data_IF_756731707032
#
_entry.id   IF_756731707032
#
_cell.length_a   1.000
_cell.length_b   1.000
_cell.length_c   1.000
_cell.angle_alpha   90.00
_cell.angle_beta   90.00
_cell.angle_gamma   90.00
#
_symmetry.space_group_name_H-M   'P 1'
#
loop_
_entity.id
_entity.type
_entity.pdbx_description
1 polymer ?
#
# COMPACT_ATOMS: atom_id res chain seq x y z
N UNK A 1 12.71 -17.39 -21.23
CA UNK A 1 13.74 -17.22 -20.20
C UNK A 1 12.84 -16.85 -18.51
N UNK A 2 13.42 -17.96 -17.73
CA UNK A 2 12.52 -17.78 -16.61
C UNK A 2 12.42 -16.38 -15.31
N UNK A 3 11.45 -16.24 -14.83
CA UNK A 3 11.41 -14.84 -14.03
C UNK A 3 13.18 -14.63 -13.37
N UNK A 4 13.80 -15.07 -13.02
CA UNK A 4 14.93 -15.24 -11.90
C UNK A 4 15.64 -14.37 -13.16
N UNK A 5 16.00 -14.76 -13.96
CA UNK A 5 16.59 -14.22 -15.00
C UNK A 5 16.28 -13.03 -16.01
N UNK A 6 15.00 -12.45 -15.70
CA UNK A 6 14.44 -11.86 -16.68
C UNK A 6 14.68 -10.56 -15.67
N UNK A 7 14.73 -10.83 -14.23
CA UNK A 7 14.62 -9.99 -13.12
C UNK A 7 16.30 -9.47 -13.09
N UNK A 8 17.57 -10.26 -13.19
CA UNK A 8 18.27 -9.94 -13.64
C UNK A 8 18.82 -8.94 -14.71
N UNK A 9 18.28 -9.26 -16.15
CA UNK A 9 18.39 -8.43 -17.03
C UNK A 9 17.62 -7.34 -16.91
N UNK A 10 16.27 -7.07 -16.57
CA UNK A 10 15.67 -5.95 -16.88
C UNK A 10 15.79 -5.19 -15.51
N UNK A 11 16.45 -5.29 -14.23
CA UNK A 11 16.34 -5.14 -13.19
C UNK A 11 14.99 -4.27 -12.77
N UNK A 12 13.87 -5.98 -12.98
CA UNK A 12 12.87 -5.31 -11.96
C UNK A 12 12.59 -6.18 -11.92
N UNK A 13 12.41 -6.15 -9.88
CA UNK A 13 11.67 -7.15 -9.01
C UNK A 13 11.02 -8.64 -9.53
N UNK A 14 11.22 -9.34 -9.37
CA UNK A 14 9.82 -10.94 -9.45
C UNK A 14 8.63 -10.00 -8.90
N UNK A 15 8.53 -9.71 -8.16
CA UNK A 15 7.45 -9.08 -7.49
C UNK A 15 6.56 -7.92 -7.97
N UNK A 16 7.25 -6.79 -8.86
CA UNK A 16 6.62 -6.49 -9.77
C UNK A 16 6.76 -6.65 -11.34
N UNK A 17 7.36 -8.01 -12.00
CA UNK A 17 6.91 -8.84 -13.22
C UNK A 17 6.11 -9.42 -12.85
N UNK A 18 5.24 -9.59 -12.39
CA UNK A 18 4.14 -10.73 -11.52
C UNK A 18 3.13 -9.68 -11.39
N UNK A 19 2.80 -8.57 -10.31
CA UNK A 19 2.04 -7.40 -10.41
C UNK A 19 1.95 -6.80 -12.27
N UNK A 20 3.07 -6.76 -12.86
CA UNK A 20 2.59 -6.36 -14.34
C UNK A 20 1.60 -7.58 -15.06
N UNK A 21 1.86 -8.82 -14.80
CA UNK A 21 1.06 -9.72 -14.86
C UNK A 21 -0.40 -9.80 -14.74
N UNK A 22 -0.88 -9.77 -13.63
CA UNK A 22 -1.55 -9.16 -13.11
C UNK A 22 -2.18 -7.91 -13.42
N UNK A 23 -1.55 -7.08 -13.74
CA UNK A 23 -2.43 -5.99 -14.37
C UNK A 23 -2.46 -5.92 -16.12
N UNK A 24 -2.59 -7.60 -16.25
CA UNK A 24 -2.57 -7.56 -18.04
C UNK A 24 -1.60 -6.50 -18.86
N UNK A 25 -0.25 -6.15 -18.14
CA UNK A 25 0.11 -5.82 -19.24
C UNK A 25 2.24 -6.61 -20.07
N UNK A 26 1.61 -8.24 -19.66
CA UNK A 26 2.38 -9.19 -19.77
C UNK A 26 1.57 -10.49 -19.79
N UNK A 27 1.85 -11.09 -21.16
CA UNK A 27 1.09 -12.14 -21.08
C UNK A 27 2.51 -13.26 -21.46
N UNK A 28 2.95 -13.78 -20.66
CA UNK A 28 4.44 -14.41 -21.28
C UNK A 28 3.31 -16.16 -21.31
N UNK A 29 4.40 -16.81 -22.48
CA UNK A 29 3.95 -18.27 -22.54
C UNK A 29 3.90 -19.29 -21.45
N UNK A 30 3.28 -20.30 -21.55
CA UNK A 30 3.38 -21.44 -20.39
C UNK A 30 4.71 -22.40 -21.17
N UNK A 31 5.19 -22.58 -20.67
CA UNK A 31 6.50 -24.13 -21.47
C UNK A 31 5.69 -25.19 -21.40
N UNK A 32 5.37 -25.82 -22.19
CA UNK A 32 4.71 -26.85 -22.26
C UNK A 32 4.86 -28.58 -21.95
N UNK A 33 6.39 -28.50 -20.75
CA UNK A 33 6.95 -29.23 -20.56
C UNK A 33 6.65 -29.11 -19.05
N UNK A 34 6.52 -27.97 -18.62
CA UNK A 34 6.61 -28.27 -17.02
C UNK A 34 5.78 -27.27 -16.67
N UNK A 35 4.63 -26.34 -17.65
CA UNK A 35 3.57 -25.32 -17.00
C UNK A 35 4.28 -23.81 -16.59
N UNK A 36 5.37 -23.39 -16.01
CA UNK A 36 5.92 -22.20 -16.09
C UNK A 36 6.46 -21.39 -16.60
N UNK A 37 6.02 -20.18 -15.99
CA UNK A 37 6.38 -19.22 -17.52
C UNK A 37 7.29 -19.10 -17.58
N UNK A 38 7.61 -19.06 -19.41
CA UNK A 38 8.19 -18.20 -20.31
C UNK A 38 7.87 -16.81 -20.80
N UNK A 39 9.45 -16.00 -19.98
CA UNK A 39 9.11 -14.53 -20.78
C UNK A 39 10.02 -14.94 -22.00
N UNK A 40 9.73 -14.31 -23.02
CA UNK A 40 10.60 -14.20 -24.26
C UNK A 40 10.88 -12.84 -24.68
N UNK A 41 11.88 -12.62 -26.01
CA UNK A 41 12.17 -11.43 -26.14
C UNK A 41 10.91 -9.77 -26.48
N UNK A 42 9.80 -10.47 -26.47
CA UNK A 42 8.49 -9.45 -26.57
C UNK A 42 8.24 -8.92 -25.38
N UNK A 43 8.38 -9.73 -24.35
CA UNK A 43 8.35 -9.54 -23.00
C UNK A 43 9.24 -8.59 -21.95
N UNK A 44 10.76 -8.79 -22.87
CA UNK A 44 12.01 -8.17 -22.10
C UNK A 44 11.85 -6.44 -22.57
N UNK A 45 11.34 -6.80 -23.82
CA UNK A 45 10.84 -5.32 -24.52
C UNK A 45 10.08 -5.12 -23.91
N UNK A 46 8.82 -5.16 -23.39
CA UNK A 46 7.72 -5.06 -22.46
C UNK A 46 8.13 -4.19 -21.13
N UNK A 47 8.69 -4.77 -20.26
CA UNK A 47 9.04 -4.38 -19.66
C UNK A 47 10.25 -3.38 -19.31
N UNK A 48 11.28 -3.37 -20.26
CA UNK A 48 11.76 -2.43 -20.43
C UNK A 48 11.06 -1.26 -20.95
N UNK A 49 10.08 -1.19 -21.63
CA UNK A 49 9.27 0.19 -21.86
C UNK A 49 8.39 0.29 -20.58
N UNK A 50 7.37 -0.74 -19.69
CA UNK A 50 6.93 -0.22 -18.84
C UNK A 50 7.74 0.29 -18.05
N UNK A 51 9.40 0.00 -17.48
CA UNK A 51 10.25 0.77 -16.43
C UNK A 51 10.36 1.90 -17.19
N UNK A 52 10.88 2.37 -18.03
CA UNK A 52 11.29 3.68 -19.20
C UNK A 52 10.12 4.76 -18.80
N UNK A 53 8.89 4.37 -18.84
CA UNK A 53 7.55 4.92 -18.44
C UNK A 53 6.90 5.27 -16.92
N UNK A 54 7.10 4.24 -16.48
CA UNK A 54 7.09 4.16 -14.83
C UNK A 54 7.97 4.97 -14.12
N UNK A 55 9.29 5.65 -14.73
CA UNK A 55 10.35 6.24 -14.00
C UNK A 55 10.24 7.41 -14.48
N UNK A 56 9.43 7.63 -15.41
CA UNK A 56 9.03 9.37 -15.80
C UNK A 56 7.45 9.71 -15.28
N UNK A 57 6.88 8.62 -14.20
CA UNK A 57 5.66 8.81 -13.80
C UNK A 57 4.52 8.75 -14.21
N UNK A 58 4.74 7.96 -15.70
CA UNK A 58 3.25 7.31 -16.33
C UNK A 58 2.60 6.51 -15.88
N UNK A 59 1.20 6.72 -15.64
CA UNK A 59 0.17 5.54 -14.90
C UNK A 59 0.14 4.23 -15.85
N UNK A 60 0.18 3.25 -15.11
CA UNK A 60 -0.10 1.97 -15.53
C UNK A 60 -1.61 1.66 -16.46
N UNK A 61 -2.17 2.69 -16.43
CA UNK A 61 -3.62 2.37 -17.82
C UNK A 61 -2.69 3.25 -18.79
N UNK A 62 -2.21 4.63 -18.72
CA UNK A 62 -2.27 5.31 -20.13
C UNK A 62 -0.83 4.18 -20.94
N UNK A 63 -0.12 3.12 -20.20
CA UNK A 63 0.68 2.74 -20.34
C UNK A 63 0.27 1.50 -21.57
N UNK A 64 -0.95 0.85 -20.72
CA UNK A 64 -1.55 -0.14 -21.24
C UNK A 64 -2.43 0.65 -22.29
N UNK A 65 -3.02 1.82 -22.37
CA UNK A 65 -3.32 2.42 -23.58
C UNK A 65 -2.90 2.33 -24.84
N UNK A 66 -1.82 2.94 -24.45
CA UNK A 66 -0.34 2.82 -25.71
C UNK A 66 0.00 1.58 -26.05
N UNK A 67 0.20 0.53 -25.41
CA UNK A 67 0.17 -0.98 -25.59
C UNK A 67 -0.87 -1.63 -26.39
N UNK A 68 -2.50 -0.94 -26.32
CA UNK A 68 -3.97 -1.33 -27.35
C UNK A 68 -4.21 -0.26 -28.53
N UNK A 69 -2.53 0.48 -28.45
CA UNK A 69 -2.91 1.21 -29.17
C UNK A 69 -4.03 2.25 -29.72
N UNK A 70 -4.61 2.68 -28.69
CA UNK A 70 -5.89 3.47 -28.72
C UNK A 70 -5.29 5.20 -28.52
N UNK A 71 -3.80 5.16 -27.50
CA UNK A 71 -3.52 6.76 -27.76
C UNK A 71 -2.16 6.57 -28.24
N UNK A 72 -1.34 6.95 -28.96
CA UNK A 72 -0.08 7.21 -29.38
C UNK A 72 0.74 7.59 -28.29
N UNK A 73 2.28 7.07 -27.88
CA UNK A 73 2.89 7.71 -27.35
C UNK A 73 3.27 9.42 -27.39
N UNK A 74 2.95 9.77 -28.40
CA UNK A 74 2.92 11.72 -28.66
C UNK A 74 1.96 12.26 -27.90
N UNK A 75 1.01 11.64 -27.96
CA UNK A 75 -0.09 11.92 -27.42
C UNK A 75 -0.22 12.05 -25.97
N UNK A 76 0.29 10.60 -25.42
CA UNK A 76 0.68 10.86 -23.82
C UNK A 76 1.40 11.47 -23.28
N UNK A 77 3.09 11.65 -23.70
CA UNK A 77 3.30 12.76 -23.48
C UNK A 77 3.30 14.31 -23.62
N UNK A 78 2.52 14.56 -24.69
CA UNK A 78 1.94 15.63 -24.87
C UNK A 78 1.05 16.09 -23.40
N UNK A 79 0.55 15.38 -22.93
CA UNK A 79 -0.40 15.38 -21.63
C UNK A 79 0.43 15.48 -20.53
N UNK A 80 1.14 14.95 -20.30
CA UNK A 80 2.34 14.47 -19.50
C UNK A 80 2.72 16.00 -19.47
N UNK A 81 3.40 15.97 -19.78
CA UNK A 81 4.22 17.85 -19.95
C UNK A 81 3.49 18.56 -19.30
N UNK A 82 2.18 18.77 -20.12
CA UNK A 82 1.38 19.94 -19.88
C UNK A 82 0.90 19.87 -17.86
N UNK A 83 1.18 18.70 -17.37
CA UNK A 83 1.52 18.42 -15.86
C UNK A 83 2.40 18.58 -15.09
N UNK A 84 3.49 17.95 -15.86
CA UNK A 84 5.09 18.18 -15.28
C UNK A 84 5.34 20.15 -15.29
N UNK A 85 4.74 20.44 -16.23
CA UNK A 85 4.96 22.37 -16.17
C UNK A 85 4.11 22.59 -15.47
N UNK A 86 3.17 22.05 -14.55
CA UNK A 86 1.64 22.42 -13.56
C UNK A 86 2.40 22.04 -12.55
N UNK A 87 2.81 21.22 -12.05
CA UNK A 87 3.91 20.38 -10.72
C UNK A 87 5.04 21.52 -10.94
N UNK A 88 6.04 21.92 -11.75
CA UNK A 88 7.11 22.84 -11.73
C UNK A 88 6.71 24.09 -11.48
N UNK A 89 5.54 24.59 -11.83
CA UNK A 89 4.76 25.86 -11.58
C UNK A 89 4.39 26.11 -10.08
N UNK A 90 4.10 25.38 -9.67
CA UNK A 90 3.60 24.64 -8.62
C UNK A 90 4.44 25.02 -6.85
N UNK A 91 5.58 23.55 -7.79
CA UNK A 91 7.08 23.75 -6.70
C UNK A 91 7.69 25.07 -6.31
N UNK A 92 7.66 25.72 -7.81
CA UNK A 92 8.12 27.21 -7.92
C UNK A 92 7.36 27.78 -6.81
N UNK A 93 5.72 28.40 -6.61
CA UNK A 93 5.20 28.58 -5.91
C UNK A 93 5.38 28.58 -4.62
N UNK A 94 5.80 27.32 -4.21
CA UNK A 94 5.72 26.72 -2.81
C UNK A 94 7.52 27.03 -2.31
N UNK A 95 8.59 26.76 -3.10
CA UNK A 95 9.63 27.75 -2.90
C UNK A 95 9.75 29.02 -2.71
N UNK A 96 9.09 29.61 -3.25
CA UNK A 96 8.33 31.27 -2.90
C UNK A 96 7.85 31.39 -1.75
N UNK A 97 6.73 30.89 -1.18
CA UNK A 97 6.64 30.86 -0.20
C UNK A 97 7.09 30.56 0.94
N UNK A 98 7.87 29.40 0.92
CA UNK A 98 9.37 29.03 1.48
C UNK A 98 10.01 29.89 1.76
N UNK A 99 10.98 30.95 0.87
CA UNK A 99 11.67 31.43 1.06
C UNK A 99 11.58 32.61 1.50
N UNK A 100 9.93 33.37 1.79
CA UNK A 100 9.12 34.32 2.32
C UNK A 100 9.40 33.86 3.91
N UNK A 101 8.94 32.68 4.19
CA UNK A 101 8.38 32.32 5.48
C UNK A 101 10.35 31.96 6.26
N UNK A 102 11.14 31.47 5.63
CA UNK A 102 12.15 31.06 6.11
C UNK A 102 13.09 32.41 6.55
N UNK A 103 12.99 33.55 5.81
CA UNK A 103 13.64 34.70 6.33
C UNK A 103 12.32 35.65 7.79
N UNK A 104 11.58 34.91 8.20
CA UNK A 104 10.61 35.41 9.40
C UNK A 104 11.11 34.95 10.68
N UNK A 105 11.52 36.24 11.73
CA UNK A 105 12.23 35.70 12.63
C UNK A 105 10.44 35.73 13.62
N UNK A 106 10.17 34.20 13.95
CA UNK A 106 9.11 34.03 14.94
C UNK A 106 8.78 32.54 15.50
N UNK A 107 8.80 32.36 16.63
CA UNK A 107 7.93 30.59 16.97
C UNK A 107 6.81 30.39 15.99
N UNK A 108 6.36 28.87 15.96
CA UNK A 108 5.08 28.40 15.48
C UNK A 108 3.42 29.27 16.05
N UNK A 109 4.30 29.68 17.19
CA UNK A 109 2.53 29.88 17.65
C UNK A 109 2.27 31.16 17.50
N UNK A 110 3.12 31.89 16.78
CA UNK A 110 3.17 33.42 16.34
C UNK A 110 3.25 33.28 15.15
N UNK A 111 2.69 31.97 14.55
CA UNK A 111 2.49 32.08 13.36
C UNK A 111 1.13 32.31 12.81
N UNK A 112 1.05 33.36 11.80
CA UNK A 112 -0.64 33.52 11.39
C UNK A 112 -0.95 32.93 10.07
N UNK A 113 -0.81 31.68 10.90
CA UNK A 113 -1.49 29.90 9.86
C UNK A 113 -2.81 30.16 8.84
N UNK A 114 -3.56 31.37 9.19
CA UNK A 114 -5.02 31.38 8.60
C UNK A 114 -4.09 32.42 7.23
N UNK A 115 -3.91 33.23 7.41
CA UNK A 115 -3.23 34.52 6.60
C UNK A 115 -2.67 33.17 5.29
N UNK A 116 -1.52 32.88 5.61
CA UNK A 116 -1.05 31.61 4.63
C UNK A 116 -1.66 30.69 4.00
N UNK A 117 -2.72 30.35 4.66
CA UNK A 117 -3.74 29.49 4.56
C UNK A 117 -4.41 29.80 3.43
N UNK A 118 -4.82 31.31 3.44
CA UNK A 118 -5.66 32.40 2.76
C UNK A 118 -4.54 32.47 1.01
N UNK A 119 -3.71 32.70 1.95
CA UNK A 119 -2.85 32.78 0.67
C UNK A 119 -2.25 32.06 -0.36
N UNK A 120 -2.58 31.00 0.44
CA UNK A 120 -2.10 29.66 -0.46
C UNK A 120 -3.27 29.14 -1.40
N UNK A 121 -4.75 29.31 -1.01
CA UNK A 121 -5.88 29.44 -1.40
C UNK A 121 -5.98 30.08 -2.50
N UNK A 122 -5.70 31.35 -2.50
CA UNK A 122 -5.46 32.09 -3.73
C UNK A 122 -4.43 32.49 -4.77
N UNK A 123 -2.91 31.09 -4.18
CA UNK A 123 -2.04 31.05 -4.93
C UNK A 123 -2.74 29.57 -5.89
N UNK A 124 -3.36 28.88 -5.09
CA UNK A 124 -4.20 27.47 -6.18
C UNK A 124 -5.06 28.29 -6.98
N UNK A 125 -6.00 29.30 -7.02
CA UNK A 125 -7.01 29.83 -8.10
C UNK A 125 -6.10 30.32 -9.11
N UNK A 126 -4.81 30.80 -9.07
CA UNK A 126 -4.13 31.26 -10.31
C UNK A 126 -3.16 30.12 -10.81
N UNK A 127 -3.04 28.80 -10.60
CA UNK A 127 -3.15 27.16 -11.17
C UNK A 127 -1.54 26.70 -10.26
N UNK A 128 -1.31 27.57 -9.04
CA UNK A 128 -0.81 26.68 -8.00
C UNK A 128 -1.57 25.32 -7.31
N UNK A 129 -0.75 24.13 -7.04
CA UNK A 129 -1.68 23.09 -6.26
C UNK A 129 -0.61 22.68 -4.97
N UNK A 130 -1.43 23.01 -4.09
CA UNK A 130 -0.10 22.72 -2.69
C UNK A 130 -0.54 21.10 -2.35
N UNK A 131 0.38 20.39 -2.08
CA UNK A 131 0.12 18.86 -1.68
C UNK A 131 -1.24 18.82 -0.83
N UNK A 132 -1.92 18.14 -1.04
CA UNK A 132 -3.28 17.95 -0.64
C UNK A 132 -2.70 16.56 0.39
N UNK A 133 -1.93 16.44 1.68
CA UNK A 133 -1.57 15.44 1.99
C UNK A 133 -2.77 14.55 2.93
N UNK A 134 -3.64 14.74 1.81
CA UNK A 134 -4.56 13.25 3.06
C UNK A 134 -4.00 11.26 3.36
N UNK A 135 -2.87 11.48 2.15
CA UNK A 135 -2.11 10.06 2.62
C UNK A 135 -2.09 9.48 3.75
N UNK A 136 -1.70 10.16 4.57
CA UNK A 136 -1.30 10.41 6.27
C UNK A 136 -2.15 9.49 6.96
N UNK A 137 -3.40 10.04 6.89
CA UNK A 137 -4.70 9.51 7.83
C UNK A 137 -5.31 8.41 7.55
N UNK A 138 -5.10 7.89 6.41
CA UNK A 138 -5.53 6.35 5.75
C UNK A 138 -4.61 4.95 6.71
N UNK A 139 -3.35 5.71 6.97
CA UNK A 139 -2.54 4.52 7.80
C UNK A 139 -3.57 4.21 8.90
N UNK A 140 -3.80 5.08 9.69
CA UNK A 140 -4.94 4.32 10.94
C UNK A 140 -6.17 3.56 10.39
N UNK A 141 -6.79 3.79 9.40
CA UNK A 141 -7.85 3.29 8.99
C UNK A 141 -7.58 1.85 8.99
N UNK A 142 -6.32 1.66 8.06
CA UNK A 142 -6.02 0.42 7.47
C UNK A 142 -6.07 -0.96 8.76
N UNK A 143 -5.50 -0.26 9.83
CA UNK A 143 -5.08 -1.00 11.28
C UNK A 143 -6.84 -1.44 11.87
N UNK A 144 -7.37 -0.47 12.31
CA UNK A 144 -8.53 -0.28 12.84
C UNK A 144 -9.46 -1.46 12.54
N UNK A 145 -9.78 -1.53 11.28
CA UNK A 145 -10.87 -3.15 11.17
C UNK A 145 -10.38 -4.26 11.35
N UNK A 146 -9.19 -4.70 11.44
CA UNK A 146 -8.69 -6.05 11.68
C UNK A 146 -8.16 -5.63 13.41
N UNK A 147 -7.96 -4.93 14.29
CA UNK A 147 -7.59 -4.55 15.39
C UNK A 147 -9.11 -4.41 15.68
N UNK A 148 -10.19 -4.20 15.88
CA UNK A 148 -11.51 -4.12 16.08
C UNK A 148 -11.74 -5.79 16.41
N UNK A 149 -12.01 -6.45 14.73
CA UNK A 149 -12.28 -7.60 15.01
C UNK A 149 -11.51 -8.36 16.01
N UNK A 150 -10.22 -8.32 16.38
CA UNK A 150 -9.52 -9.17 16.86
C UNK A 150 -9.50 -8.89 18.39
N UNK A 151 -10.06 -7.71 18.80
CA UNK A 151 -10.32 -7.79 20.36
C UNK A 151 -11.52 -8.01 20.16
N UNK A 152 -12.54 -7.63 19.65
CA UNK A 152 -13.75 -8.75 19.89
C UNK A 152 -14.01 -10.05 19.71
N UNK A 153 -13.14 -10.56 18.97
CA UNK A 153 -12.76 -12.11 19.24
C UNK A 153 -11.96 -12.11 20.63
N UNK A 154 -10.96 -12.07 20.99
CA UNK A 154 -10.57 -12.10 22.18
C UNK A 154 -10.75 -11.79 23.33
N UNK A 155 -12.18 -10.94 23.28
CA UNK A 155 -12.80 -10.68 24.14
C UNK A 155 -13.78 -11.51 24.16
N UNK A 156 -14.54 -12.09 23.40
CA UNK A 156 -15.65 -13.58 23.58
C UNK A 156 -14.66 -14.61 23.87
N UNK A 157 -13.94 -15.22 23.23
CA UNK A 157 -12.89 -16.29 23.71
C UNK A 157 -12.26 -16.20 24.85
N UNK A 158 -11.78 -15.34 25.52
CA UNK A 158 -11.57 -15.13 26.92
C UNK A 158 -13.10 -15.10 28.07
N UNK A 159 -14.34 -14.67 27.61
CA UNK A 159 -15.13 -14.52 28.36
C UNK A 159 -15.94 -16.06 28.05
N UNK A 160 -15.69 -16.53 27.11
CA UNK A 160 -15.56 -18.56 27.17
C UNK A 160 -15.21 -19.17 28.07
N UNK A 161 -13.80 -18.87 27.97
CA UNK A 161 -13.04 -19.40 28.92
C UNK A 161 -13.51 -19.17 30.96
N UNK A 162 -13.39 -17.94 30.90
CA UNK A 162 -13.97 -17.64 32.20
C UNK A 162 -15.30 -18.41 32.80
N UNK A 163 -16.36 -18.05 31.67
CA UNK A 163 -17.07 -19.04 31.56
C UNK A 163 -17.34 -20.35 32.39
N UNK A 164 -16.75 -20.95 31.51
CA UNK A 164 -16.37 -22.26 31.48
C UNK A 164 -16.05 -22.77 33.13
N UNK A 165 -14.56 -22.08 33.03
CA UNK A 165 -13.99 -22.20 34.49
C UNK A 165 -14.73 -21.87 35.80
N UNK A 166 -15.41 -20.97 35.57
CA UNK A 166 -16.51 -20.63 36.72
C UNK A 166 -17.68 -21.90 36.63
N UNK A 167 -18.21 -22.04 35.69
CA UNK A 167 -19.03 -23.53 35.72
C UNK A 167 -18.71 -24.53 36.35
N UNK A 168 -17.50 -24.59 36.17
CA UNK A 168 -16.63 -25.94 36.81
C UNK A 168 -16.43 -25.60 38.46
N UNK A 169 -16.40 -24.76 38.61
CA UNK A 169 -15.81 -23.94 39.73
C UNK A 169 -17.29 -24.24 40.67
N UNK A 170 -18.58 -23.94 40.09
CA UNK A 170 -19.71 -24.10 40.97
C UNK A 170 -20.11 -25.38 41.42
N UNK A 171 -20.21 -26.57 40.27
CA UNK A 171 -20.28 -27.37 40.72
C UNK A 171 -19.47 -28.38 40.16
N UNK A 172 -18.11 -28.52 41.44
CA UNK A 172 -17.13 -29.94 40.95
C UNK A 172 -17.45 -31.15 41.29
N UNK A 173 -18.49 -31.47 41.05
CA UNK A 173 -18.70 -32.85 41.56
C UNK A 173 -19.33 -34.09 40.55
N UNK A 174 -19.86 -32.75 39.33
CA UNK A 174 -20.16 -32.82 38.05
C UNK A 174 -19.62 -32.50 36.96
N UNK A 175 -18.32 -31.79 37.86
CA UNK A 175 -17.19 -31.44 36.74
C UNK A 175 -16.47 -32.70 36.13
N UNK A 176 -16.67 -32.28 34.65
CA UNK A 176 -15.66 -33.17 33.87
C UNK A 176 -14.24 -33.90 33.74
N UNK A 177 -13.66 -34.61 33.62
CA UNK A 177 -12.08 -35.04 34.02
C UNK A 177 -11.39 -33.75 33.23
N UNK A 178 -10.27 -33.68 34.41
CA UNK A 178 -9.37 -32.72 34.07
C UNK A 178 -8.64 -32.63 32.80
N UNK A 179 -8.75 -33.99 32.11
CA UNK A 179 -8.13 -33.58 30.80
C UNK A 179 -8.88 -33.26 29.61
N UNK A 180 -10.06 -33.40 29.91
CA UNK A 180 -11.10 -32.91 29.17
C UNK A 180 -11.51 -31.34 29.01
N UNK A 181 -10.97 -30.38 30.56
CA UNK A 181 -11.19 -29.20 30.83
C UNK A 181 -10.35 -28.45 30.02
N UNK A 182 -8.82 -29.39 30.21
CA UNK A 182 -7.82 -28.63 29.37
C UNK A 182 -8.17 -28.73 27.79
N UNK A 183 -8.41 -29.63 27.00
CA UNK A 183 -8.71 -29.54 25.96
C UNK A 183 -10.07 -28.52 25.55
N UNK A 184 -11.21 -28.68 26.68
CA UNK A 184 -12.11 -27.64 25.85
C UNK A 184 -11.33 -25.88 26.17
N UNK A 185 -10.33 -25.77 27.40
CA UNK A 185 -10.15 -24.01 27.22
C UNK A 185 -9.23 -24.35 26.04
N UNK A 186 -8.36 -25.39 25.69
CA UNK A 186 -7.83 -24.57 24.94
C UNK A 186 -8.16 -24.70 23.16
N UNK A 187 -9.40 -25.00 23.29
CA UNK A 187 -10.09 -24.49 21.67
C UNK A 187 -10.20 -22.92 21.78
N UNK A 188 -10.66 -22.40 22.69
CA UNK A 188 -10.71 -21.20 22.34
C UNK A 188 -9.42 -19.91 22.55
N UNK A 189 -8.50 -21.15 23.37
CA UNK A 189 -7.28 -20.21 23.30
C UNK A 189 -6.40 -20.45 22.00
N UNK A 190 -6.37 -21.48 21.14
CA UNK A 190 -5.97 -21.72 19.98
C UNK A 190 -6.44 -20.40 19.36
N UNK A 191 -8.11 -19.96 18.81
CA UNK A 191 -8.61 -19.45 18.01
C UNK A 191 -7.94 -17.74 18.70
N UNK A 192 -7.45 -17.85 19.88
CA UNK A 192 -7.64 -15.92 20.26
C UNK A 192 -5.90 -16.34 19.66
N UNK A 193 -4.70 -17.24 19.62
CA UNK A 193 -3.38 -17.19 19.05
C UNK A 193 -3.48 -16.77 18.00
N UNK A 194 -4.81 -17.58 17.09
CA UNK A 194 -4.70 -17.49 15.19
C UNK A 194 -4.89 -16.26 15.03
N UNK A 195 -5.65 -15.85 15.55
CA UNK A 195 -6.35 -14.36 15.51
C UNK A 195 -5.47 -13.19 15.75
N UNK A 196 -5.00 -13.43 16.95
CA UNK A 196 -3.66 -12.46 17.15
C UNK A 196 -2.25 -12.67 16.24
N UNK A 197 -2.06 -13.90 15.87
CA UNK A 197 -1.00 -14.19 14.72
C UNK A 197 -1.27 -13.57 13.21
N UNK A 198 -3.00 -14.02 13.07
CA UNK A 198 -3.29 -13.18 11.78
C UNK A 198 -3.09 -11.82 11.57
N UNK A 199 -3.39 -10.84 12.89
CA UNK A 199 -3.77 -9.54 12.80
C UNK A 199 -1.99 -9.08 13.05
N UNK A 200 -0.78 -9.72 13.68
CA UNK A 200 0.69 -9.57 13.03
C UNK A 200 1.07 -9.78 11.68
N UNK A 201 0.25 -10.97 11.43
CA UNK A 201 0.90 -10.88 9.75
C UNK A 201 0.64 -9.91 8.93
N UNK A 202 -0.88 -9.61 9.28
CA UNK A 202 -1.21 -8.17 8.64
C UNK A 202 -0.96 -7.01 9.04
N UNK A 203 -0.09 -6.58 10.08
CA UNK A 203 0.23 -5.31 10.41
C UNK A 203 1.52 -5.44 9.49
N UNK A 204 2.29 -6.79 9.58
CA UNK A 204 3.28 -6.68 9.13
C UNK A 204 3.46 -6.68 7.42
N UNK A 205 2.41 -7.26 6.56
CA UNK A 205 2.54 -7.31 5.17
C UNK A 205 1.83 -4.99 4.78
N UNK A 206 1.23 -4.98 5.95
CA UNK A 206 0.99 -3.40 5.67
C UNK A 206 2.33 -2.51 5.21
N UNK A 207 3.14 -2.66 6.44
CA UNK A 207 4.30 -2.55 6.59
C UNK A 207 5.34 -2.46 5.68
N UNK A 208 5.36 -3.85 5.01
CA UNK A 208 5.89 -4.02 3.69
C UNK A 208 5.80 -3.55 2.85
N UNK A 209 4.62 -3.46 2.44
CA UNK A 209 3.59 -3.10 1.19
C UNK A 209 4.56 -1.23 1.10
N UNK A 210 4.34 -0.63 2.19
CA UNK A 210 4.77 0.92 2.27
C UNK A 210 6.06 1.00 2.05
N UNK A 211 7.29 0.01 2.81
CA UNK A 211 8.54 0.10 2.63
C UNK A 211 8.87 0.19 0.97
N UNK A 212 8.12 -0.87 0.34
CA UNK A 212 8.13 -1.30 -1.29
C UNK A 212 7.62 -0.57 -1.97
N UNK A 213 6.56 0.86 -1.64
CA UNK A 213 6.34 1.72 -2.39
C UNK A 213 6.98 2.63 -2.41
N UNK A 214 7.72 2.94 -1.08
CA UNK A 214 8.65 4.14 -1.12
C UNK A 214 9.66 3.78 -1.84
N UNK A 215 10.23 2.60 -2.03
CA UNK A 215 11.08 2.55 -2.46
C UNK A 215 11.14 2.31 -4.10
N UNK A 216 10.01 2.01 -4.46
CA UNK A 216 9.30 2.43 -5.97
C UNK A 216 9.93 4.06 -6.81
N UNK A 217 9.42 4.71 -5.71
CA UNK A 217 10.35 6.36 -5.76
C UNK A 217 11.60 6.47 -6.33
#
# INVERSE_FOLDING_TARGET
MRINEVEAQVGITKKNIRFYEEQGLLHPRRSTENGYRDYGEGELVALRQIKLLRKLGVPLEEIRKMQAGTITLGDCMRRHLVTLEREQRSLEQSMELCRRLKDREGTLESLDARGLLEEMEAMEQTGATFLNHQMGDTRRIRYVAPAVVTVLTVLLMGGLIALMLWAFAIDAEEAPPLPLIVVLVALPGVVILGVLAALWQRVKEIQKGEADDAKNY
#
